data_IF_243046804584
#
_entry.id   IF_243046804584
#
_cell.length_a   1.000
_cell.length_b   1.000
_cell.length_c   1.000
_cell.angle_alpha   90.00
_cell.angle_beta   90.00
_cell.angle_gamma   90.00
#
_symmetry.space_group_name_H-M   'P 1'
#
loop_
_entity.id
_entity.type
_entity.pdbx_description
1 polymer ?
#
# COMPACT_ATOMS: atom_id res chain seq x y z
N UNK A 1 20.81 -33.91 -14.62
CA UNK A 1 19.95 -32.85 -15.28
C UNK A 1 19.04 -32.74 -13.81
N UNK A 2 18.35 -33.92 -13.57
CA UNK A 2 17.42 -33.71 -12.30
C UNK A 2 18.17 -33.06 -11.21
N UNK A 3 18.90 -33.30 -10.68
CA UNK A 3 20.19 -32.63 -9.64
C UNK A 3 20.00 -31.08 -10.09
N UNK A 4 20.60 -30.69 -11.03
CA UNK A 4 20.56 -29.34 -11.19
C UNK A 4 18.82 -28.63 -11.40
N UNK A 5 17.90 -29.30 -11.70
CA UNK A 5 16.50 -28.82 -11.51
C UNK A 5 16.19 -28.77 -10.10
N UNK A 6 16.46 -30.01 -9.56
CA UNK A 6 16.03 -29.66 -8.11
C UNK A 6 17.10 -29.04 -7.01
N UNK A 7 18.46 -28.41 -7.61
CA UNK A 7 19.21 -27.65 -7.04
C UNK A 7 18.75 -26.09 -7.41
N UNK A 8 18.35 -25.90 -8.83
CA UNK A 8 17.34 -24.16 -8.90
C UNK A 8 16.13 -24.26 -7.87
N UNK A 9 15.64 -25.65 -8.33
CA UNK A 9 14.14 -25.39 -7.32
C UNK A 9 14.04 -24.97 -6.03
N UNK A 10 14.93 -25.76 -5.10
CA UNK A 10 14.66 -25.84 -4.31
C UNK A 10 16.50 -25.03 -2.95
N UNK A 11 16.59 -24.31 -3.25
CA UNK A 11 18.01 -23.73 -2.47
C UNK A 11 17.28 -22.20 -3.28
N UNK A 12 16.52 -21.90 -2.53
CA UNK A 12 15.97 -20.26 -2.14
C UNK A 12 16.85 -19.48 -1.45
N UNK A 13 18.25 -19.42 -1.36
CA UNK A 13 19.16 -18.66 -1.02
C UNK A 13 20.22 -18.36 -1.69
N UNK A 14 21.01 -16.55 -1.71
CA UNK A 14 21.64 -16.04 -1.98
C UNK A 14 22.30 -16.36 -3.74
N UNK A 15 21.62 -15.86 -4.58
CA UNK A 15 21.76 -15.76 -6.22
C UNK A 15 23.31 -16.16 -6.75
N UNK A 16 24.53 -15.96 -5.69
CA UNK A 16 26.04 -16.22 -5.95
C UNK A 16 25.68 -17.75 -5.40
N UNK A 17 25.22 -18.16 -4.61
CA UNK A 17 25.67 -19.65 -4.86
C UNK A 17 25.15 -20.66 -5.62
N UNK A 18 23.88 -20.19 -5.71
CA UNK A 18 23.44 -21.13 -7.02
C UNK A 18 24.00 -21.24 -8.44
N UNK A 19 24.40 -20.54 -8.36
CA UNK A 19 25.35 -19.91 -9.84
C UNK A 19 26.95 -20.68 -9.49
N UNK A 20 27.48 -20.47 -8.54
CA UNK A 20 29.25 -21.15 -8.35
C UNK A 20 28.67 -22.14 -8.19
N UNK A 21 27.72 -22.92 -7.68
CA UNK A 21 27.54 -24.22 -7.27
C UNK A 21 27.31 -25.16 -8.70
N UNK A 22 26.05 -24.30 -9.44
CA UNK A 22 26.17 -24.90 -10.83
C UNK A 22 27.78 -25.05 -11.81
N UNK A 23 28.00 -23.61 -11.71
CA UNK A 23 29.16 -23.70 -12.52
C UNK A 23 30.51 -24.71 -11.80
N UNK A 24 30.44 -24.92 -10.70
CA UNK A 24 31.53 -26.02 -10.04
C UNK A 24 31.14 -27.09 -10.44
N UNK A 25 29.60 -27.62 -10.43
CA UNK A 25 28.60 -28.96 -11.27
C UNK A 25 29.04 -29.01 -12.52
N UNK A 26 29.37 -27.95 -13.31
CA UNK A 26 29.29 -28.52 -14.55
C UNK A 26 30.73 -28.59 -15.00
N UNK A 27 31.49 -27.79 -14.67
CA UNK A 27 33.37 -28.00 -13.83
C UNK A 27 33.31 -29.37 -13.99
N UNK A 28 32.86 -30.05 -12.74
CA UNK A 28 33.11 -31.26 -12.07
C UNK A 28 32.79 -32.46 -13.37
N UNK A 29 32.04 -31.88 -14.17
CA UNK A 29 31.00 -32.91 -15.09
C UNK A 29 32.40 -33.15 -15.99
N UNK A 30 32.34 -31.82 -16.82
CA UNK A 30 33.31 -31.50 -17.78
C UNK A 30 35.01 -32.42 -16.98
N UNK A 31 35.25 -32.24 -15.96
CA UNK A 31 36.34 -32.77 -15.99
C UNK A 31 36.66 -34.43 -15.45
N UNK A 32 35.00 -34.70 -15.12
CA UNK A 32 34.99 -36.64 -15.19
C UNK A 32 35.42 -36.91 -16.55
N UNK A 33 34.21 -36.66 -17.35
CA UNK A 33 34.50 -36.67 -18.59
C UNK A 33 35.32 -36.68 -19.55
N UNK A 34 36.54 -35.70 -19.33
CA UNK A 34 37.92 -35.80 -19.53
C UNK A 34 38.74 -36.61 -18.89
N UNK A 35 38.89 -37.22 -17.80
CA UNK A 35 39.32 -37.58 -17.21
C UNK A 35 39.03 -39.32 -17.17
N UNK A 36 37.59 -39.48 -17.67
CA UNK A 36 37.35 -40.80 -17.92
C UNK A 36 37.94 -41.62 -18.97
N UNK A 37 37.59 -40.30 -20.37
CA UNK A 37 38.23 -40.32 -21.72
C UNK A 37 39.47 -40.82 -21.49
N UNK A 38 40.61 -40.06 -20.79
CA UNK A 38 41.98 -40.59 -20.64
C UNK A 38 42.07 -41.46 -19.98
N UNK A 39 41.55 -42.25 -18.69
CA UNK A 39 41.58 -43.80 -18.41
C UNK A 39 41.00 -44.72 -19.12
N UNK A 40 39.67 -44.34 -20.05
CA UNK A 40 39.80 -45.57 -20.87
C UNK A 40 40.48 -45.74 -21.97
N UNK A 41 41.33 -44.20 -22.61
CA UNK A 41 42.48 -44.57 -23.66
C UNK A 41 43.59 -45.23 -23.44
N UNK A 42 44.04 -46.66 -22.88
CA UNK A 42 44.55 -47.64 -22.83
C UNK A 42 43.49 -49.22 -23.60
N UNK A 43 42.73 -49.37 -23.96
CA UNK A 43 41.41 -49.85 -24.25
C UNK A 43 41.07 -50.54 -25.51
N UNK A 44 40.28 -49.33 -25.98
CA UNK A 44 39.98 -49.71 -27.54
C UNK A 44 40.09 -48.12 -28.65
N UNK A 45 40.07 -48.60 -29.86
CA UNK A 45 40.24 -47.84 -30.91
C UNK A 45 39.01 -46.67 -30.92
N UNK A 46 39.14 -45.56 -30.82
CA UNK A 46 38.37 -44.63 -30.41
C UNK A 46 38.10 -44.20 -31.79
N UNK A 47 36.17 -44.30 -32.20
CA UNK A 47 36.03 -43.27 -33.19
C UNK A 47 36.17 -41.71 -32.87
N UNK A 48 37.16 -41.14 -32.53
CA UNK A 48 37.33 -39.75 -32.42
C UNK A 48 36.54 -38.60 -32.91
N UNK A 49 36.20 -38.83 -34.46
CA UNK A 49 34.99 -38.49 -35.17
C UNK A 49 33.84 -38.27 -34.07
N UNK A 50 33.09 -39.22 -33.91
CA UNK A 50 32.21 -39.31 -33.14
C UNK A 50 31.97 -39.11 -31.44
N UNK A 51 33.22 -38.89 -31.12
CA UNK A 51 33.59 -38.30 -29.60
C UNK A 51 33.76 -37.03 -29.84
N UNK A 52 34.15 -36.28 -30.57
CA UNK A 52 34.49 -34.75 -31.25
C UNK A 52 33.00 -34.12 -31.42
N UNK A 53 32.13 -35.12 -32.09
CA UNK A 53 30.44 -34.48 -32.48
C UNK A 53 29.69 -34.09 -30.76
N UNK A 54 30.07 -35.65 -30.08
CA UNK A 54 29.11 -35.31 -28.64
C UNK A 54 29.59 -34.66 -27.54
N UNK A 55 30.85 -34.41 -27.54
CA UNK A 55 31.23 -33.33 -26.54
C UNK A 55 30.64 -32.07 -26.51
N UNK A 56 30.61 -31.16 -27.71
CA UNK A 56 30.01 -29.98 -28.04
C UNK A 56 28.37 -30.10 -27.91
N UNK A 57 27.51 -31.21 -27.77
CA UNK A 57 26.52 -31.57 -28.22
C UNK A 57 26.09 -31.33 -26.27
N UNK A 58 27.04 -31.85 -25.58
CA UNK A 58 26.93 -31.90 -24.45
C UNK A 58 27.21 -30.91 -23.67
N UNK A 59 28.02 -30.31 -23.70
CA UNK A 59 28.64 -28.84 -23.28
C UNK A 59 27.10 -27.88 -23.89
N UNK A 60 27.11 -27.78 -25.12
CA UNK A 60 25.85 -27.38 -25.59
C UNK A 60 24.67 -27.48 -24.70
N UNK A 61 24.28 -28.84 -24.07
CA UNK A 61 22.94 -28.90 -23.22
C UNK A 61 23.05 -28.48 -21.89
N UNK A 62 24.25 -28.26 -21.46
CA UNK A 62 24.70 -27.66 -20.07
C UNK A 62 24.36 -26.42 -20.22
N UNK A 63 24.89 -26.05 -21.00
CA UNK A 63 24.76 -24.66 -21.63
C UNK A 63 23.39 -23.72 -21.68
N UNK A 64 22.29 -24.34 -22.09
CA UNK A 64 20.90 -24.48 -21.90
C UNK A 64 20.19 -24.32 -21.39
N UNK A 65 20.46 -25.79 -20.44
CA UNK A 65 19.96 -25.73 -19.06
C UNK A 65 20.43 -24.28 -18.00
N UNK A 66 21.31 -24.21 -17.61
CA UNK A 66 22.37 -23.28 -17.03
C UNK A 66 21.46 -22.05 -17.61
N UNK A 67 21.17 -21.63 -18.76
CA UNK A 67 20.58 -20.24 -19.31
C UNK A 67 18.96 -20.43 -18.77
N UNK A 68 18.70 -21.72 -18.79
CA UNK A 68 17.09 -21.41 -18.62
C UNK A 68 16.90 -21.50 -16.92
N UNK A 69 17.91 -21.95 -16.05
CA UNK A 69 18.00 -21.81 -14.69
C UNK A 69 18.05 -20.50 -13.92
N UNK A 70 19.37 -19.98 -14.89
CA UNK A 70 19.26 -18.31 -14.86
C UNK A 70 18.09 -17.50 -14.88
N UNK A 71 17.65 -17.41 -16.00
CA UNK A 71 16.28 -16.64 -16.39
C UNK A 71 15.13 -17.12 -15.26
N UNK A 72 15.04 -18.31 -14.96
CA UNK A 72 13.50 -18.87 -13.97
C UNK A 72 14.09 -18.35 -12.41
N UNK A 73 15.29 -17.98 -12.27
CA UNK A 73 15.73 -17.44 -11.28
C UNK A 73 15.59 -15.92 -10.97
N UNK A 74 16.03 -15.09 -11.84
CA UNK A 74 15.87 -13.92 -12.40
C UNK A 74 14.57 -13.80 -12.15
N UNK A 75 13.45 -14.21 -12.95
CA UNK A 75 12.24 -14.47 -12.76
C UNK A 75 11.28 -13.94 -11.35
N UNK A 76 11.83 -15.44 -10.60
CA UNK A 76 11.54 -15.28 -9.66
C UNK A 76 12.07 -14.09 -8.17
N UNK A 77 13.30 -13.71 -8.49
CA UNK A 77 13.68 -12.79 -7.62
C UNK A 77 12.68 -11.62 -7.68
N UNK A 78 12.66 -11.35 -8.79
CA UNK A 78 12.24 -9.57 -9.19
C UNK A 78 10.82 -9.82 -8.56
N UNK A 79 9.66 -10.96 -8.98
CA UNK A 79 8.54 -10.99 -8.58
C UNK A 79 8.39 -10.92 -6.48
N UNK A 80 9.68 -11.43 -6.48
CA UNK A 80 9.86 -11.54 -4.90
C UNK A 80 9.65 -10.06 -4.13
N UNK A 81 10.66 -9.38 -5.05
CA UNK A 81 11.29 -8.14 -4.18
C UNK A 81 9.95 -7.45 -4.65
N UNK A 82 9.45 -7.82 -5.66
CA UNK A 82 8.33 -6.40 -5.86
C UNK A 82 7.07 -6.89 -5.29
N UNK A 83 6.87 -8.05 -4.90
CA UNK A 83 5.94 -8.28 -3.89
C UNK A 83 5.95 -8.08 -2.60
N UNK A 84 7.20 -7.89 -2.36
CA UNK A 84 7.75 -7.40 -1.02
C UNK A 84 7.73 -5.66 -0.96
N UNK A 85 8.14 -5.12 -2.13
CA UNK A 85 7.86 -3.32 -2.32
C UNK A 85 6.57 -3.08 -2.67
N UNK A 86 5.28 -3.89 -3.18
CA UNK A 86 4.30 -3.77 -2.91
C UNK A 86 3.26 -3.89 -1.74
N UNK A 87 3.87 -4.93 -1.02
CA UNK A 87 3.01 -5.38 0.29
C UNK A 87 3.72 -3.98 1.32
N UNK A 88 5.16 -3.48 0.99
CA UNK A 88 5.48 -2.69 1.76
C UNK A 88 4.94 -1.08 2.07
N UNK A 89 4.39 -1.19 0.56
CA UNK A 89 4.21 0.28 0.11
C UNK A 89 2.92 0.14 0.56
N UNK A 90 2.10 -0.69 0.62
CA UNK A 90 0.63 -0.84 1.21
C UNK A 90 0.55 -0.54 2.29
N UNK A 91 1.52 -1.31 3.50
CA UNK A 91 1.67 -1.14 4.75
C UNK A 91 1.78 0.53 5.10
N UNK A 92 2.92 1.07 4.34
CA UNK A 92 3.18 2.42 4.85
C UNK A 92 2.28 3.09 4.34
N UNK A 93 1.27 3.19 3.43
CA UNK A 93 -0.10 3.81 3.43
C UNK A 93 -0.94 3.86 4.39
N UNK A 94 -0.95 2.10 4.92
CA UNK A 94 -1.93 2.12 5.70
C UNK A 94 -1.35 2.65 7.12
N UNK A 95 0.01 2.41 7.41
CA UNK A 95 0.44 3.86 8.65
C UNK A 95 -0.09 5.31 8.72
N UNK A 96 -0.14 5.71 7.12
CA UNK A 96 0.12 6.98 6.90
C UNK A 96 -1.47 7.37 7.29
N UNK A 97 -2.59 6.74 6.91
CA UNK A 97 -3.77 6.92 6.77
C UNK A 97 -4.25 6.75 7.97
N UNK A 98 -3.79 5.80 9.17
CA UNK A 98 -3.83 5.55 10.18
C UNK A 98 -3.39 7.16 11.78
N UNK A 99 -2.22 7.49 11.01
CA UNK A 99 -2.05 8.94 11.56
C UNK A 99 -2.59 9.50 11.01
N UNK A 100 -3.33 10.16 9.71
CA UNK A 100 -4.09 11.22 9.34
C UNK A 100 -5.07 11.06 10.20
N UNK A 101 -5.75 9.54 10.54
CA UNK A 101 -7.58 9.64 10.98
C UNK A 101 -6.81 10.14 12.20
N UNK A 102 -6.23 9.43 13.24
CA UNK A 102 -5.85 9.80 14.59
C UNK A 102 -5.68 11.63 14.62
N UNK A 103 -5.32 12.47 13.68
CA UNK A 103 -4.94 14.03 13.18
C UNK A 103 -6.06 14.10 13.27
N UNK A 104 -7.15 13.41 12.75
CA UNK A 104 -8.52 14.17 11.99
C UNK A 104 -9.29 14.00 13.41
N UNK A 105 -9.22 13.38 13.85
CA UNK A 105 -9.91 12.34 15.39
C UNK A 105 -10.22 13.84 16.28
N UNK A 106 -8.33 14.12 16.61
CA UNK A 106 -7.74 15.02 17.42
C UNK A 106 -8.40 16.60 17.30
N UNK A 107 -8.32 16.45 15.91
CA UNK A 107 -9.20 18.18 15.29
C UNK A 107 -11.01 17.98 15.54
N UNK A 108 -11.46 17.14 15.51
CA UNK A 108 -12.81 17.33 16.11
C UNK A 108 -12.92 17.21 17.11
N UNK A 109 -12.60 16.67 18.06
CA UNK A 109 -12.40 16.56 19.51
C UNK A 109 -12.28 18.17 20.15
N UNK A 110 -10.90 18.48 19.35
CA UNK A 110 -10.38 20.29 19.47
C UNK A 110 -11.92 21.09 19.32
N UNK A 111 -12.64 20.93 18.66
CA UNK A 111 -13.50 21.92 18.42
C UNK A 111 -14.90 21.83 18.72
N UNK A 112 -14.86 19.99 18.77
CA UNK A 112 -16.41 19.77 19.12
C UNK A 112 -16.30 19.15 20.30
N UNK A 113 -17.64 19.11 20.77
CA UNK A 113 -17.86 17.95 22.10
C UNK A 113 -17.79 16.73 21.95
N UNK A 114 -17.58 15.91 22.90
CA UNK A 114 -17.28 14.12 22.10
C UNK A 114 -18.35 13.92 21.79
N UNK A 115 -19.59 13.57 22.40
CA UNK A 115 -21.06 13.09 22.43
C UNK A 115 -21.44 13.74 20.72
N UNK A 116 -21.36 15.02 20.17
CA UNK A 116 -21.66 15.68 19.11
C UNK A 116 -20.43 14.74 17.99
N UNK A 117 -19.52 14.70 18.40
CA UNK A 117 -17.95 14.23 17.17
C UNK A 117 -18.60 12.92 17.25
N UNK A 118 -18.57 11.97 18.03
CA UNK A 118 -18.94 10.36 17.92
C UNK A 118 -20.02 10.06 17.21
N UNK A 119 -21.27 10.71 17.11
CA UNK A 119 -22.71 10.86 15.96
C UNK A 119 -21.94 10.88 14.71
N UNK A 120 -21.22 12.30 14.48
CA UNK A 120 -20.60 12.22 13.20
C UNK A 120 -19.75 11.92 12.82
N UNK A 121 -18.58 10.61 13.66
CA UNK A 121 -17.87 9.50 13.02
C UNK A 121 -18.47 8.80 12.72
N UNK A 122 -19.38 8.41 13.46
CA UNK A 122 -20.46 7.48 13.26
C UNK A 122 -21.04 7.16 12.06
N UNK A 123 -21.88 8.56 11.64
CA UNK A 123 -22.74 8.70 10.81
C UNK A 123 -21.66 8.79 9.53
N UNK A 124 -20.39 9.43 9.19
CA UNK A 124 -19.85 9.85 8.11
C UNK A 124 -19.14 7.89 7.72
N UNK A 125 -19.16 6.75 8.43
CA UNK A 125 -18.56 5.20 8.48
C UNK A 125 -19.87 4.50 8.15
N UNK A 126 -21.31 4.79 8.50
CA UNK A 126 -22.48 4.00 8.16
C UNK A 126 -22.50 4.83 6.33
N UNK A 127 -22.20 6.15 6.03
CA UNK A 127 -22.68 6.37 4.53
C UNK A 127 -21.08 5.76 3.70
N UNK A 128 -20.35 5.46 3.96
CA UNK A 128 -18.98 4.53 3.45
C UNK A 128 -19.23 3.94 3.10
N UNK A 129 -19.90 2.79 4.31
CA UNK A 129 -20.56 1.64 3.83
C UNK A 129 -21.15 1.52 2.65
N UNK A 130 -22.51 2.18 2.91
CA UNK A 130 -23.64 2.21 1.96
C UNK A 130 -22.99 2.62 0.91
N UNK A 131 -22.27 3.27 0.46
CA UNK A 131 -22.02 3.50 -0.95
C UNK A 131 -20.97 2.49 -1.39
N UNK A 132 -20.53 1.40 -1.04
CA UNK A 132 -19.22 0.24 -1.65
C UNK A 132 -20.83 -0.92 -1.05
N UNK A 133 -22.00 -0.95 -0.56
CA UNK A 133 -22.81 -1.85 -0.51
C UNK A 133 -24.05 -1.68 -2.17
N UNK A 134 -23.44 -0.25 -3.23
CA UNK A 134 -24.59 0.52 -3.70
C UNK A 134 -23.86 -0.56 -5.16
N UNK A 135 -22.38 -0.91 -4.88
CA UNK A 135 -21.52 -1.56 -5.69
C UNK A 135 -21.99 -3.23 -5.90
N UNK A 136 -22.14 -3.38 -4.66
CA UNK A 136 -21.91 -5.22 -4.33
C UNK A 136 -22.97 -5.86 -4.46
N UNK A 137 -24.55 -5.35 -4.99
CA UNK A 137 -25.76 -6.01 -4.70
C UNK A 137 -25.45 -7.08 -5.97
N UNK A 138 -25.34 -8.57 -6.38
CA UNK A 138 -25.11 -9.52 -7.22
C UNK A 138 -26.80 -9.31 -8.03
N UNK A 139 -27.20 -8.92 -9.18
CA UNK A 139 -28.24 -9.54 -10.00
C UNK A 139 -28.62 -10.68 -10.54
N UNK A 140 -28.77 -11.52 -9.27
CA UNK A 140 -29.42 -12.61 -9.20
C UNK A 140 -30.32 -12.45 -10.33
N UNK A 141 -30.72 -13.82 -11.42
CA UNK A 141 -31.50 -14.07 -12.10
C UNK A 141 -32.42 -13.11 -13.19
N UNK A 142 -31.92 -13.09 -14.62
CA UNK A 142 -32.03 -12.77 -15.87
C UNK A 142 -31.08 -12.89 -16.85
N UNK A 143 -31.69 -13.56 -17.71
CA UNK A 143 -30.89 -13.70 -19.44
C UNK A 143 -29.84 -12.35 -19.55
N UNK A 144 -28.61 -12.79 -20.31
CA UNK A 144 -28.05 -11.66 -20.33
C UNK A 144 -28.78 -10.39 -21.09
N UNK A 145 -28.49 -9.13 -20.94
CA UNK A 145 -28.75 -7.88 -21.94
C UNK A 145 -27.74 -7.99 -22.98
N UNK A 146 -28.54 -7.93 -24.14
CA UNK A 146 -27.58 -7.32 -25.71
C UNK A 146 -26.08 -6.59 -25.38
N UNK A 147 -25.52 -6.47 -26.25
CA UNK A 147 -24.36 -6.08 -25.74
C UNK A 147 -24.59 -4.28 -25.69
N UNK A 148 -23.76 -3.30 -25.07
CA UNK A 148 -24.64 -2.17 -24.98
C UNK A 148 -23.79 -1.15 -26.28
N UNK A 149 -24.41 -0.48 -27.18
CA UNK A 149 -23.65 0.22 -28.37
C UNK A 149 -22.87 1.05 -27.74
N UNK A 150 -21.83 1.34 -28.74
CA UNK A 150 -20.49 2.16 -28.93
C UNK A 150 -20.38 3.13 -27.70
N UNK A 151 -19.73 3.94 -27.20
CA UNK A 151 -20.20 5.10 -26.13
C UNK A 151 -19.91 6.00 -27.38
N UNK A 152 -20.74 7.29 -27.00
CA UNK A 152 -20.47 8.75 -28.23
C UNK A 152 -18.95 9.12 -27.44
N UNK A 153 -18.98 10.10 -28.64
CA UNK A 153 -17.79 11.11 -27.85
C UNK A 153 -18.14 12.09 -26.97
N UNK A 154 -16.94 11.71 -25.93
CA UNK A 154 -16.88 12.61 -24.76
C UNK A 154 -17.70 14.19 -24.97
N UNK A 155 -19.02 14.48 -24.25
CA UNK A 155 -19.24 15.39 -24.28
C UNK A 155 -17.69 16.50 -23.25
N UNK A 156 -17.54 17.68 -23.35
CA UNK A 156 -16.79 18.85 -23.33
C UNK A 156 -17.02 19.38 -21.92
N UNK A 157 -16.49 19.30 -20.96
CA UNK A 157 -16.81 19.93 -19.93
C UNK A 157 -17.79 20.96 -19.86
N UNK A 158 -18.87 21.40 -19.99
CA UNK A 158 -19.65 22.69 -19.95
C UNK A 158 -20.55 22.25 -18.88
N UNK A 159 -19.84 22.94 -17.63
CA UNK A 159 -20.34 23.16 -16.17
C UNK A 159 -21.42 23.24 -16.24
N UNK A 160 -21.98 21.99 -15.54
CA UNK A 160 -23.57 21.71 -15.42
C UNK A 160 -23.90 23.29 -14.41
N UNK A 161 -25.12 23.44 -15.26
CA UNK A 161 -25.72 24.31 -15.01
C UNK A 161 -26.90 23.91 -14.06
N UNK A 162 -26.65 24.45 -12.63
CA UNK A 162 -28.12 24.04 -11.59
C UNK A 162 -29.11 24.74 -12.07
N UNK A 163 -30.42 24.20 -11.64
CA UNK A 163 -31.28 24.68 -12.21
C UNK A 163 -31.50 25.73 -12.29
N UNK A 164 -32.25 26.87 -12.62
CA UNK A 164 -32.92 27.80 -12.34
C UNK A 164 -33.41 28.20 -11.25
N UNK A 165 -32.64 28.93 -10.20
CA UNK A 165 -33.51 29.19 -8.30
C UNK A 165 -34.98 29.88 -8.75
N UNK A 166 -36.00 29.01 -8.39
CA UNK A 166 -37.02 30.08 -8.56
C UNK A 166 -36.88 31.29 -7.30
N UNK A 167 -37.10 32.51 -7.63
CA UNK A 167 -36.56 33.40 -7.39
C UNK A 167 -36.80 33.60 -5.81
N UNK A 168 -35.28 33.91 -5.28
CA UNK A 168 -35.58 34.68 -3.15
C UNK A 168 -36.01 33.47 -2.38
N UNK A 169 -35.65 32.25 -2.60
CA UNK A 169 -35.73 30.76 -1.83
C UNK A 169 -33.98 30.99 -0.88
N UNK A 170 -33.90 31.60 0.18
CA UNK A 170 -32.68 31.57 1.02
C UNK A 170 -32.57 29.95 1.41
N UNK A 171 -32.12 29.20 0.52
CA UNK A 171 -31.63 27.70 0.80
C UNK A 171 -30.63 27.70 2.03
N UNK A 172 -31.57 27.59 3.03
CA UNK A 172 -30.61 27.44 4.37
C UNK A 172 -29.20 26.44 4.66
N UNK A 173 -28.73 26.46 4.96
CA UNK A 173 -27.12 25.71 4.94
C UNK A 173 -27.46 24.80 5.95
N UNK A 174 -27.58 23.21 6.33
CA UNK A 174 -27.99 22.33 7.01
C UNK A 174 -26.98 22.78 8.16
N UNK A 175 -27.75 23.10 9.09
CA UNK A 175 -27.09 23.21 10.58
C UNK A 175 -27.35 22.35 11.71
N UNK A 176 -26.77 22.04 12.56
CA UNK A 176 -27.33 20.82 13.66
C UNK A 176 -27.54 21.47 15.22
N UNK A 177 -28.83 21.84 15.92
CA UNK A 177 -28.86 22.77 17.21
C UNK A 177 -29.98 21.67 17.50
N UNK A 178 -29.55 21.20 18.39
CA UNK A 178 -30.02 20.15 19.46
C UNK A 178 -30.79 21.29 21.09
N UNK A 179 -32.15 21.04 21.32
CA UNK A 179 -32.76 21.69 22.59
C UNK A 179 -32.28 21.02 23.45
N UNK A 180 -32.26 21.27 24.68
CA UNK A 180 -31.60 20.69 26.09
C UNK A 180 -31.99 21.40 26.78
N UNK A 181 -32.97 20.46 27.96
CA UNK A 181 -33.05 20.93 29.37
C UNK A 181 -33.00 19.60 30.12
N UNK A 182 -32.71 20.25 31.69
CA UNK A 182 -32.21 20.94 32.06
C UNK A 182 -30.54 21.13 31.76
N UNK A 183 -30.04 22.37 31.59
CA UNK A 183 -28.48 22.78 31.94
C UNK A 183 -28.25 24.02 32.65
N UNK A 184 -27.17 24.25 33.22
CA UNK A 184 -26.29 25.42 33.78
C UNK A 184 -25.90 25.90 33.40
N UNK A 185 -25.43 27.52 33.39
CA UNK A 185 -24.43 27.93 32.39
C UNK A 185 -23.95 28.76 33.68
N UNK A 186 -22.73 29.10 33.56
CA UNK A 186 -21.18 29.80 34.50
C UNK A 186 -20.95 30.66 33.34
N UNK A 187 -20.98 31.60 33.87
CA UNK A 187 -19.61 32.84 33.04
C UNK A 187 -19.23 33.31 34.16
N UNK A 188 -17.91 33.70 33.51
CA UNK A 188 -16.78 34.06 34.42
C UNK A 188 -15.86 34.92 33.18
N UNK A 189 -15.21 36.05 33.95
CA UNK A 189 -14.89 37.65 33.33
C UNK A 189 -13.71 37.63 33.96
N UNK A 190 -12.74 38.35 33.53
CA UNK A 190 -11.46 38.84 34.04
C UNK A 190 -11.43 40.53 34.61
N UNK A 191 -12.07 40.63 35.40
CA UNK A 191 -12.09 41.78 35.69
C UNK A 191 -10.99 42.70 35.71
N UNK A 192 -10.50 43.93 35.10
CA UNK A 192 -9.35 44.81 34.90
C UNK A 192 -8.25 44.07 33.84
N UNK A 193 -8.88 43.45 33.23
CA UNK A 193 -7.78 42.78 32.23
C UNK A 193 -7.19 44.00 31.10
N UNK A 194 -7.71 45.24 31.12
CA UNK A 194 -7.20 46.15 29.78
C UNK A 194 -5.78 46.80 30.84
N UNK A 195 -5.76 47.02 31.73
CA UNK A 195 -5.05 47.64 33.03
C UNK A 195 -4.20 46.47 33.22
N UNK A 196 -4.50 45.05 33.34
CA UNK A 196 -3.05 44.09 33.32
C UNK A 196 -2.30 43.77 31.82
N UNK A 197 -3.14 44.12 30.76
CA UNK A 197 -2.27 44.39 29.82
C UNK A 197 -1.68 45.30 29.24
N UNK A 198 -2.02 46.31 29.60
CA UNK A 198 -1.28 47.70 29.03
C UNK A 198 0.12 47.54 28.90
N UNK A 199 0.78 47.26 29.65
CA UNK A 199 2.65 47.22 29.53
C UNK A 199 3.19 45.65 29.82
N UNK A 200 2.41 44.68 29.14
CA UNK A 200 3.16 43.01 28.99
C UNK A 200 3.22 43.03 27.26
N UNK A 201 4.44 42.31 27.16
CA UNK A 201 4.46 41.99 25.60
C UNK A 201 3.47 40.90 25.18
N UNK A 202 2.87 41.07 23.95
CA UNK A 202 1.84 39.93 23.33
C UNK A 202 2.30 38.45 24.02
N UNK A 203 3.54 38.32 23.51
CA UNK A 203 4.16 36.38 24.04
C UNK A 203 3.78 36.40 25.97
N UNK A 204 4.27 37.53 26.37
CA UNK A 204 4.11 37.18 28.13
C UNK A 204 2.77 36.99 28.62
N UNK A 205 1.84 37.80 27.69
CA UNK A 205 0.32 37.93 27.55
C UNK A 205 -0.12 36.47 28.06
N UNK A 206 -0.21 36.03 26.29
CA UNK A 206 -0.48 34.63 25.90
C UNK A 206 -0.09 33.68 26.82
N UNK A 207 1.04 33.43 26.85
CA UNK A 207 1.46 32.79 28.20
C UNK A 207 0.90 32.90 29.36
N UNK A 208 0.32 33.62 29.91
CA UNK A 208 0.02 34.09 31.38
C UNK A 208 -1.87 33.74 31.07
N UNK A 209 -2.31 33.90 30.14
CA UNK A 209 -3.53 33.36 29.81
C UNK A 209 -3.69 31.90 29.25
N UNK A 210 -2.72 31.40 28.88
CA UNK A 210 -3.00 30.27 28.81
C UNK A 210 -2.72 29.19 29.59
N UNK A 211 -1.98 29.71 30.47
CA UNK A 211 -1.76 29.10 31.87
C UNK A 211 -2.62 29.04 33.34
N UNK A 212 -3.44 30.40 32.80
CA UNK A 212 -4.66 30.44 33.93
C UNK A 212 -5.58 29.76 33.38
N UNK A 213 -5.51 29.51 31.82
CA UNK A 213 -6.45 28.96 31.53
C UNK A 213 -6.68 27.43 31.60
N UNK A 214 -5.24 27.10 31.74
CA UNK A 214 -4.86 25.45 31.80
C UNK A 214 -5.00 25.33 33.06
N UNK A 215 -4.68 26.40 34.17
CA UNK A 215 -5.09 25.74 35.42
C UNK A 215 -6.86 25.72 36.10
N UNK A 216 -7.46 26.84 35.13
CA UNK A 216 -8.69 26.42 35.51
C UNK A 216 -9.72 25.33 34.99
N UNK A 217 -8.84 24.90 33.91
CA UNK A 217 -9.58 23.69 33.51
C UNK A 217 -8.94 22.35 34.29
N UNK A 218 -7.76 22.26 34.83
CA UNK A 218 -7.17 21.25 35.33
C UNK A 218 -8.02 20.88 37.37
N UNK A 219 -8.55 22.07 37.44
CA UNK A 219 -9.37 22.04 39.12
C UNK A 219 -10.57 21.85 38.42
N UNK A 220 -11.33 21.71 37.48
CA UNK A 220 -12.56 21.09 37.43
C UNK A 220 -12.86 19.60 36.85
N UNK A 221 -12.10 18.82 37.01
CA UNK A 221 -12.11 17.31 37.24
C UNK A 221 -11.71 16.74 38.43
#
# INVERSE_FOLDING_TARGET
>A
MEVLLLLYSVLQVRLYASVLLGLVYSASFEALGWMHLLAQGEARDPDWETLSWLAPARALLHLCAHAIGIHLFIMSEVRSRSTFLKVGQAIMHGKDLEVEKALKERMIHSVMPRRVADELMKQGDDESEGSAKRYLRPRLRGPPPPPPPPPPPAPRATRGRRPPSPGGQIIFRPFNMKRMEPVSILFADIVGFTKMSANKSAHALVACSTTCSAASTGCAS
#
